data_IF_514091423499
#
_entry.id   IF_514091423499
#
_cell.length_a   1.000
_cell.length_b   1.000
_cell.length_c   1.000
_cell.angle_alpha   90.00
_cell.angle_beta   90.00
_cell.angle_gamma   90.00
#
_symmetry.space_group_name_H-M   'P 1'
#
loop_
_entity.id
_entity.type
_entity.pdbx_description
1 polymer ?
#
# COMPACT_ATOMS: atom_id res chain seq x y z
N UNK A 1 54.72 1.85 -24.38
CA UNK A 1 53.82 2.72 -23.55
C UNK A 1 52.66 2.56 -23.93
N UNK A 2 52.22 2.64 -25.15
CA UNK A 2 50.93 3.01 -25.78
C UNK A 2 50.34 1.63 -25.78
N UNK A 3 50.67 0.91 -25.77
CA UNK A 3 50.06 -1.05 -25.65
C UNK A 3 49.13 -1.16 -24.55
N UNK A 4 49.78 -0.56 -23.20
CA UNK A 4 49.20 -0.94 -21.72
C UNK A 4 47.98 -0.04 -21.53
N UNK A 5 47.72 1.38 -21.93
CA UNK A 5 46.81 2.02 -21.88
C UNK A 5 45.41 1.11 -22.56
N UNK A 6 45.49 0.45 -23.85
CA UNK A 6 44.59 0.08 -24.34
C UNK A 6 43.42 -1.07 -23.95
N UNK A 7 45.15 -1.71 -23.07
CA UNK A 7 44.38 -2.47 -22.08
C UNK A 7 44.03 -2.44 -21.06
N UNK A 8 44.31 -1.42 -20.02
CA UNK A 8 43.19 -0.94 -18.84
C UNK A 8 42.24 -0.47 -19.29
N UNK A 9 41.96 0.53 -20.40
CA UNK A 9 40.99 1.10 -20.66
C UNK A 9 39.50 0.10 -21.09
N UNK A 10 40.05 -0.68 -21.99
CA UNK A 10 39.17 -2.02 -22.29
C UNK A 10 38.71 -2.46 -20.82
N UNK A 11 39.42 -2.72 -19.95
CA UNK A 11 39.26 -3.40 -18.23
C UNK A 11 37.99 -2.63 -17.78
N UNK A 12 38.57 -1.24 -17.54
CA UNK A 12 37.47 -0.14 -17.13
C UNK A 12 36.14 -0.43 -17.52
N UNK A 13 36.01 -0.26 -18.87
CA UNK A 13 34.78 -0.83 -19.75
C UNK A 13 34.10 -1.48 -19.24
N UNK A 14 33.98 -3.04 -19.33
CA UNK A 14 33.87 -4.04 -18.72
C UNK A 14 33.22 -4.11 -17.29
N UNK A 15 34.00 -3.43 -16.39
CA UNK A 15 33.76 -3.49 -14.68
C UNK A 15 31.79 -2.30 -14.65
N UNK A 16 32.20 -1.21 -15.58
CA UNK A 16 31.45 0.02 -15.74
C UNK A 16 29.87 -0.74 -16.16
N UNK A 17 30.01 -2.22 -17.07
CA UNK A 17 28.34 -2.78 -18.03
C UNK A 17 27.74 -3.58 -16.63
N UNK A 18 28.76 -4.22 -15.78
CA UNK A 18 28.50 -5.36 -14.53
C UNK A 18 27.69 -4.46 -13.68
N UNK A 19 28.34 -3.23 -12.81
CA UNK A 19 27.61 -2.52 -12.10
C UNK A 19 26.40 -1.83 -12.63
N UNK A 20 25.81 -1.45 -13.63
CA UNK A 20 24.69 -0.38 -14.34
C UNK A 20 23.83 -1.55 -14.63
N UNK A 21 24.01 -2.89 -15.07
CA UNK A 21 23.09 -3.98 -15.74
C UNK A 21 22.37 -4.49 -14.10
N UNK A 22 23.33 -4.77 -13.13
CA UNK A 22 22.30 -5.32 -12.17
C UNK A 22 21.59 -4.05 -11.25
N UNK A 23 21.75 -2.62 -11.46
CA UNK A 23 20.66 -1.92 -10.28
C UNK A 23 19.85 -1.72 -11.54
N UNK A 24 20.08 -1.56 -12.81
CA UNK A 24 18.29 -1.64 -13.61
C UNK A 24 17.54 -2.93 -13.53
N UNK A 25 18.13 -4.20 -13.73
CA UNK A 25 17.75 -5.31 -13.30
C UNK A 25 16.51 -5.30 -12.14
N UNK A 26 17.53 -4.84 -11.38
CA UNK A 26 16.23 -4.45 -9.84
C UNK A 26 15.60 -3.97 -9.83
N UNK A 27 15.35 -2.47 -10.39
CA UNK A 27 14.58 -1.40 -11.03
C UNK A 27 13.58 -2.32 -11.55
N UNK A 28 14.02 -3.23 -12.79
CA UNK A 28 12.90 -3.43 -13.56
C UNK A 28 11.97 -5.05 -13.09
N UNK A 29 12.91 -5.66 -11.92
CA UNK A 29 11.95 -6.14 -11.30
C UNK A 29 10.48 -6.29 -10.22
N UNK A 30 10.72 -5.10 -9.70
CA UNK A 30 9.47 -4.32 -9.27
C UNK A 30 8.49 -4.54 -9.93
N UNK A 31 8.29 -4.74 -11.15
CA UNK A 31 7.02 -4.33 -12.05
C UNK A 31 6.36 -5.72 -12.63
N UNK A 32 6.75 -6.93 -11.57
CA UNK A 32 5.61 -8.30 -12.45
C UNK A 32 4.89 -9.14 -11.01
N UNK A 33 3.95 -8.53 -10.73
CA UNK A 33 2.85 -9.57 -9.81
C UNK A 33 1.63 -8.73 -9.11
N UNK A 34 1.40 -7.65 -9.87
CA UNK A 34 0.00 -7.26 -9.90
C UNK A 34 -0.79 -7.32 -11.11
N UNK A 35 -1.04 -8.87 -11.51
CA UNK A 35 -2.11 -9.77 -12.27
C UNK A 35 -3.22 -9.73 -10.96
N UNK A 36 -3.93 -8.92 -10.74
CA UNK A 36 -5.35 -9.82 -9.90
C UNK A 36 -5.75 -10.68 -10.74
N UNK A 37 -5.46 -11.53 -10.12
CA UNK A 37 -6.34 -13.00 -10.67
C UNK A 37 -7.96 -12.82 -10.68
N UNK A 38 -8.44 -11.99 -11.57
CA UNK A 38 -10.11 -12.18 -11.73
C UNK A 38 -10.86 -13.42 -11.97
N UNK A 39 -9.83 -14.41 -10.47
CA UNK A 39 -11.08 -15.57 -10.47
C UNK A 39 -12.20 -14.48 -9.34
N UNK A 40 -13.39 -14.42 -9.75
CA UNK A 40 -14.39 -13.99 -9.58
C UNK A 40 -15.06 -15.85 -9.46
N UNK A 41 -14.18 -16.11 -8.29
CA UNK A 41 -15.45 -17.04 -7.25
C UNK A 41 -16.21 -16.80 -6.87
N UNK A 42 -17.56 -17.01 -7.55
CA UNK A 42 -18.98 -17.53 -7.25
C UNK A 42 -18.64 -17.75 -6.51
N UNK A 43 -18.68 -17.71 -4.73
CA UNK A 43 -19.33 -18.27 -3.99
C UNK A 43 -20.74 -17.75 -3.79
N UNK A 44 -21.46 -18.73 -4.15
CA UNK A 44 -23.08 -19.35 -3.68
C UNK A 44 -23.20 -19.26 -2.04
N UNK A 45 -23.06 -17.88 -1.64
CA UNK A 45 -23.48 -18.50 -0.16
C UNK A 45 -24.83 -17.78 0.41
N UNK A 46 -26.03 -18.05 0.22
CA UNK A 46 -27.40 -18.32 0.76
C UNK A 46 -26.72 -18.25 2.57
N UNK A 47 -26.35 -17.22 2.99
CA UNK A 47 -26.71 -16.34 4.37
C UNK A 47 -26.20 -14.70 4.36
N UNK A 48 -26.75 -13.97 4.04
CA UNK A 48 -26.54 -12.69 4.34
C UNK A 48 -26.02 -12.17 5.65
N UNK A 49 -24.87 -12.93 6.28
CA UNK A 49 -24.20 -11.88 7.21
C UNK A 49 -24.01 -10.63 6.38
N UNK A 50 -24.49 -9.56 6.48
CA UNK A 50 -24.16 -8.55 6.47
C UNK A 50 -23.10 -7.31 7.38
N UNK A 51 -22.22 -8.03 7.22
CA UNK A 51 -21.17 -7.25 7.82
C UNK A 51 -20.79 -5.78 7.03
N UNK A 52 -21.28 -4.56 7.80
CA UNK A 52 -21.49 -3.19 7.04
C UNK A 52 -19.88 -2.78 7.55
N UNK A 53 -18.77 -2.42 6.59
CA UNK A 53 -17.69 -1.80 7.01
C UNK A 53 -18.70 -0.15 7.51
N UNK A 54 -18.02 0.08 8.52
CA UNK A 54 -18.60 1.49 8.91
C UNK A 54 -18.23 2.39 8.30
N UNK A 55 -18.70 3.78 8.10
CA UNK A 55 -18.67 4.45 7.52
C UNK A 55 -17.59 5.49 8.23
N UNK A 56 -16.69 6.00 7.53
CA UNK A 56 -15.77 7.12 8.61
C UNK A 56 -16.08 8.61 8.57
N UNK A 57 -15.92 8.83 9.62
CA UNK A 57 -16.57 10.80 10.01
C UNK A 57 -15.48 11.46 9.60
N UNK A 58 -15.71 12.63 8.29
CA UNK A 58 -14.50 12.91 7.56
C UNK A 58 -14.41 13.98 8.69
N UNK A 59 -15.24 15.01 9.31
CA UNK A 59 -15.19 15.99 10.07
C UNK A 59 -14.36 15.43 11.45
N UNK A 60 -14.46 14.32 12.47
CA UNK A 60 -13.38 13.84 13.35
C UNK A 60 -12.34 13.53 12.92
N UNK A 61 -11.83 13.66 11.54
CA UNK A 61 -10.62 12.84 10.99
C UNK A 61 -10.09 14.64 10.74
N UNK A 62 -10.46 15.09 10.63
CA UNK A 62 -10.03 16.82 10.23
C UNK A 62 -8.27 17.03 11.37
N UNK A 63 -8.86 17.15 12.28
CA UNK A 63 -7.90 17.46 13.08
C UNK A 63 -6.28 16.44 12.39
N UNK A 64 -6.36 15.50 12.37
CA UNK A 64 -4.88 14.77 11.26
C UNK A 64 -4.72 15.84 10.61
N UNK A 65 -5.48 16.49 10.03
CA UNK A 65 -4.78 17.16 8.63
C UNK A 65 -3.62 18.70 9.41
N UNK A 66 -2.68 18.45 9.45
CA UNK A 66 -1.14 19.12 9.81
C UNK A 66 -0.96 20.60 8.32
N UNK A 67 -0.23 21.55 8.89
CA UNK A 67 0.29 22.49 8.27
C UNK A 67 1.80 22.25 8.36
N UNK A 68 2.69 22.13 7.52
CA UNK A 68 3.97 22.30 7.47
C UNK A 68 4.72 23.82 7.89
N UNK A 69 5.61 23.66 7.95
CA UNK A 69 6.36 25.25 8.17
C UNK A 69 6.38 25.65 6.64
N UNK A 70 6.01 25.29 5.52
CA UNK A 70 6.09 25.73 4.36
C UNK A 70 4.41 26.08 3.83
N UNK A 71 3.61 26.01 4.61
CA UNK A 71 1.94 26.53 4.68
C UNK A 71 1.86 25.49 3.92
N UNK A 72 1.73 24.34 3.41
CA UNK A 72 1.14 22.84 3.00
C UNK A 72 0.69 22.23 4.06
N UNK A 73 -0.53 21.58 3.57
CA UNK A 73 -1.45 20.76 4.21
C UNK A 73 -0.80 19.47 4.23
N UNK A 74 -0.58 18.63 5.06
CA UNK A 74 -0.44 17.19 5.16
C UNK A 74 -1.05 16.12 5.97
N UNK A 75 -1.39 15.29 5.35
CA UNK A 75 -2.09 14.07 6.22
C UNK A 75 -1.15 13.43 7.70
N UNK A 76 -1.39 13.72 8.43
CA UNK A 76 -0.45 12.77 9.68
C UNK A 76 -0.80 11.55 9.72
N UNK A 77 -0.03 10.63 9.85
CA UNK A 77 0.42 9.07 9.90
C UNK A 77 -0.74 8.47 11.08
N UNK A 78 -0.75 9.26 12.28
CA UNK A 78 -1.33 8.76 13.05
C UNK A 78 -2.65 8.66 12.87
N UNK A 79 -3.61 9.08 11.90
CA UNK A 79 -4.88 9.21 11.31
C UNK A 79 -4.92 7.65 11.14
N UNK A 80 -4.20 6.80 10.59
CA UNK A 80 -4.32 5.21 10.30
C UNK A 80 -4.59 4.55 11.56
N UNK A 81 -3.93 4.88 12.13
CA UNK A 81 -3.98 4.21 13.75
C UNK A 81 -5.48 4.29 14.75
N UNK A 82 -5.71 5.50 14.18
CA UNK A 82 -6.89 5.87 14.84
C UNK A 82 -8.66 5.59 14.27
N UNK A 83 -8.21 5.96 12.42
CA UNK A 83 -9.13 4.64 11.91
C UNK A 83 -9.68 3.39 11.99
N UNK A 84 -8.37 2.58 12.32
CA UNK A 84 -8.70 1.21 12.91
C UNK A 84 -9.36 0.99 13.91
N UNK A 85 -9.06 1.95 15.02
CA UNK A 85 -9.19 2.03 16.32
C UNK A 85 -10.96 2.14 16.32
N UNK A 86 -11.37 3.13 15.48
CA UNK A 86 -12.61 3.51 15.04
C UNK A 86 -13.55 2.34 14.62
N UNK A 87 -12.46 1.50 13.44
CA UNK A 87 -13.23 0.42 12.67
C UNK A 87 -13.18 -1.12 13.57
N UNK A 88 -12.28 -0.97 14.43
CA UNK A 88 -12.54 -2.12 15.14
C UNK A 88 -13.45 -2.11 16.65
N UNK A 89 -13.39 -0.95 17.18
CA UNK A 89 -14.85 -1.00 18.30
C UNK A 89 -15.77 -0.81 17.52
N UNK A 90 -16.29 -0.52 15.97
CA UNK A 90 -17.59 -0.20 15.44
C UNK A 90 -17.81 -2.04 14.50
N UNK A 91 -16.90 -2.48 14.68
CA UNK A 91 -16.82 -3.76 13.90
C UNK A 91 -17.98 -4.94 14.95
N UNK A 92 -18.94 -5.28 13.71
CA UNK A 92 -20.03 -6.39 15.31
C UNK A 92 -19.47 -7.90 15.22
N UNK A 93 -18.31 -8.38 14.96
CA UNK A 93 -18.25 -9.64 14.99
C UNK A 93 -17.24 -10.18 15.89
N UNK A 94 -17.41 -11.28 16.57
CA UNK A 94 -16.31 -11.73 17.86
C UNK A 94 -15.06 -12.80 16.94
N UNK A 95 -15.77 -13.30 15.60
CA UNK A 95 -14.88 -14.41 14.96
C UNK A 95 -14.34 -13.92 13.58
N UNK A 96 -13.23 -14.47 13.24
CA UNK A 96 -12.52 -13.82 12.49
C UNK A 96 -11.52 -13.03 12.60
N UNK A 97 -10.90 -12.61 11.33
CA UNK A 97 -9.28 -12.09 11.33
C UNK A 97 -9.78 -10.59 10.84
N UNK A 98 -9.46 -9.40 11.26
CA UNK A 98 -9.61 -7.96 10.51
C UNK A 98 -8.17 -8.06 9.99
N UNK A 99 -7.37 -7.79 8.60
CA UNK A 99 -6.13 -7.49 8.12
C UNK A 99 -6.62 -6.16 7.69
N UNK A 100 -5.19 -5.17 8.01
CA UNK A 100 -4.96 -3.63 7.66
C UNK A 100 -3.49 -3.40 6.92
N UNK A 101 -4.11 -2.99 5.79
CA UNK A 101 -2.80 -2.41 4.97
C UNK A 101 -3.03 -1.51 4.53
N UNK A 102 -2.21 -0.33 4.17
CA UNK A 102 -2.25 1.60 3.76
C UNK A 102 -0.85 1.92 2.79
N UNK A 103 -1.93 2.53 1.61
CA UNK A 103 -0.67 2.98 0.92
C UNK A 103 -0.46 4.64 0.97
N UNK A 104 0.42 5.31 1.17
CA UNK A 104 0.65 6.51 1.46
C UNK A 104 1.21 7.28 -0.31
N UNK A 105 -0.06 7.49 -0.66
CA UNK A 105 0.25 8.25 -2.05
C UNK A 105 0.89 9.33 -2.71
N UNK A 106 0.33 9.88 -1.28
CA UNK A 106 0.98 11.52 -1.49
C UNK A 106 0.62 12.16 0.06
N UNK A 107 1.48 13.32 0.03
CA UNK A 107 1.12 13.73 1.71
C UNK A 107 -0.05 13.93 1.51
N UNK A 108 -0.49 14.13 0.57
CA UNK A 108 -2.32 14.32 0.93
C UNK A 108 -3.47 13.65 1.08
N UNK A 109 -2.74 12.31 0.46
CA UNK A 109 -3.59 11.14 0.11
C UNK A 109 -3.28 9.88 0.43
N UNK A 110 -4.16 8.86 1.27
CA UNK A 110 -3.93 7.54 2.11
C UNK A 110 -4.97 6.82 1.88
N UNK A 111 -4.28 5.56 0.90
CA UNK A 111 -5.41 4.58 1.26
C UNK A 111 -5.00 3.40 1.87
N UNK A 112 -6.59 3.37 2.44
CA UNK A 112 -6.21 2.06 3.67
C UNK A 112 -7.51 1.30 3.05
N UNK A 113 -6.68 -0.21 3.20
CA UNK A 113 -7.18 -0.97 2.36
C UNK A 113 -7.56 -1.82 3.80
N UNK A 114 -8.60 -2.81 4.10
CA UNK A 114 -9.33 -3.70 5.00
C UNK A 114 -9.53 -4.68 4.35
N UNK A 115 -9.52 -5.89 4.96
CA UNK A 115 -9.61 -7.64 4.60
C UNK A 115 -10.50 -7.48 5.84
N UNK A 116 -11.55 -8.48 5.84
CA UNK A 116 -12.53 -9.31 7.24
C UNK A 116 -12.24 -10.93 6.76
N UNK A 117 -11.66 -11.61 7.36
CA UNK A 117 -11.76 -12.97 6.64
C UNK A 117 -12.57 -13.92 7.75
N UNK A 118 -13.53 -14.82 7.56
CA UNK A 118 -13.59 -15.85 8.51
C UNK A 118 -13.56 -17.33 7.97
N UNK A 119 -14.32 -18.15 8.06
CA UNK A 119 -13.99 -19.25 8.00
C UNK A 119 -14.69 -19.98 6.49
N UNK A 120 -15.60 -18.65 6.60
CA UNK A 120 -16.86 -18.92 5.26
C UNK A 120 -16.53 -17.98 4.26
N UNK A 121 -16.12 -16.87 4.80
CA UNK A 121 -16.14 -15.69 3.35
C UNK A 121 -14.58 -14.92 3.66
N UNK A 122 -14.54 -14.02 2.79
CA UNK A 122 -13.78 -12.82 3.04
C UNK A 122 -13.92 -11.58 2.21
N UNK A 123 -14.44 -10.94 3.08
CA UNK A 123 -14.60 -9.47 2.33
C UNK A 123 -13.86 -8.58 2.31
N UNK A 124 -13.42 -7.75 1.59
CA UNK A 124 -12.36 -6.13 1.56
C UNK A 124 -13.42 -4.90 1.27
N UNK A 125 -12.75 -4.00 1.68
CA UNK A 125 -13.39 -2.43 1.42
C UNK A 125 -11.91 -1.48 1.42
N UNK A 126 -12.06 -0.70 0.88
CA UNK A 126 -10.67 0.43 0.83
C UNK A 126 -11.55 1.87 1.19
N UNK A 127 -10.67 2.46 1.34
CA UNK A 127 -10.98 3.76 2.28
C UNK A 127 -9.71 4.87 1.55
N UNK A 128 -10.25 6.21 0.53
CA UNK A 128 -9.32 6.55 0.25
C UNK A 128 -9.49 8.25 0.91
N UNK A 129 -8.74 8.22 1.78
CA UNK A 129 -8.44 9.34 2.70
C UNK A 129 -7.59 10.57 1.94
N UNK A 130 -8.32 11.77 2.05
CA UNK A 130 -7.68 12.72 0.87
C UNK A 130 -7.94 14.19 1.88
N UNK A 131 -6.70 15.39 1.72
CA UNK A 131 -7.30 16.92 2.25
C UNK A 131 -7.65 17.57 1.10
#
# INVERSE_FOLDING_TARGET
MKRIYKLSLSLIICFACIGIGYTFFTLFKTNKNRDYLNNDVKRNTNNEISVNFPKLDGEYFKKFVKTNLENENYIDAEIIQEIIKDIIKRFPTNAGFLEFDYDQISNKEILLLIKYKNNDYELSKKYRIKT
#
